data_IF_751385503189
#
_entry.id   IF_751385503189
#
_cell.length_a   1.000
_cell.length_b   1.000
_cell.length_c   1.000
_cell.angle_alpha   90.00
_cell.angle_beta   90.00
_cell.angle_gamma   90.00
#
_symmetry.space_group_name_H-M   'P 1'
#
loop_
_entity.id
_entity.type
_entity.pdbx_description
1 polymer ?
#
# COMPACT_ATOMS: atom_id res chain seq x y z
N UNK A 1 28.69 1.12 3.83
CA UNK A 1 28.39 -0.36 4.52
C UNK A 1 28.21 -0.61 3.38
N UNK A 2 28.43 -1.99 3.38
CA UNK A 2 27.98 -3.12 2.15
C UNK A 2 26.91 -3.08 2.08
N UNK A 3 26.20 -3.05 0.83
CA UNK A 3 24.17 -3.05 0.41
C UNK A 3 24.16 -4.07 -0.23
N UNK A 4 23.05 -4.92 0.77
CA UNK A 4 22.34 -6.11 0.56
C UNK A 4 21.21 -6.02 -0.40
N UNK A 5 21.00 -7.12 -1.48
CA UNK A 5 20.58 -7.20 -2.38
C UNK A 5 19.37 -8.41 -2.27
N UNK A 6 17.97 -8.11 -2.29
CA UNK A 6 16.80 -9.28 -2.23
C UNK A 6 15.83 -8.80 -3.10
N UNK A 7 15.34 -10.24 -4.07
CA UNK A 7 13.98 -10.20 -4.26
C UNK A 7 13.13 -11.56 -3.23
N UNK A 8 11.60 -10.91 -3.48
CA UNK A 8 10.71 -11.94 -2.89
C UNK A 8 11.11 -13.54 -3.82
N UNK A 9 11.08 -14.44 -2.97
CA UNK A 9 10.77 -15.86 -3.25
C UNK A 9 9.47 -16.23 -3.62
N UNK A 10 8.93 -16.48 -5.01
CA UNK A 10 7.82 -16.41 -5.81
C UNK A 10 6.56 -17.70 -4.86
N UNK A 11 7.43 -18.53 -4.60
CA UNK A 11 7.07 -19.67 -3.80
C UNK A 11 6.72 -19.76 -2.66
N UNK A 12 6.61 -18.72 -2.14
CA UNK A 12 6.15 -18.04 -0.78
C UNK A 12 4.66 -17.71 -0.05
N UNK A 13 3.94 -18.26 0.75
CA UNK A 13 2.97 -17.12 1.01
C UNK A 13 3.26 -15.72 1.44
N UNK A 14 4.81 -15.34 1.78
CA UNK A 14 4.68 -13.37 1.64
C UNK A 14 4.99 -13.05 0.34
N UNK A 15 5.37 -13.93 -1.04
CA UNK A 15 5.49 -13.19 -2.31
C UNK A 15 3.94 -12.92 -2.35
N UNK A 16 3.08 -14.25 -2.33
CA UNK A 16 1.36 -14.46 -2.29
C UNK A 16 0.60 -12.95 -1.89
N UNK A 17 1.16 -12.71 -0.87
CA UNK A 17 0.64 -11.44 0.13
C UNK A 17 1.18 -10.13 -0.80
N UNK A 18 2.08 -10.44 -1.44
CA UNK A 18 2.90 -9.09 -1.87
C UNK A 18 2.42 -8.63 -3.18
N UNK A 19 1.95 -10.14 -3.72
CA UNK A 19 1.35 -9.84 -5.36
C UNK A 19 0.41 -9.15 -4.92
N UNK A 20 -0.62 -9.83 -4.12
CA UNK A 20 -1.84 -9.10 -4.07
C UNK A 20 -1.83 -7.94 -3.42
N UNK A 21 -1.24 -7.26 -2.77
CA UNK A 21 -0.90 -6.09 -2.48
C UNK A 21 -0.64 -5.06 -3.57
N UNK A 22 0.46 -5.40 -4.39
CA UNK A 22 0.45 -4.74 -5.75
C UNK A 22 -0.71 -4.50 -6.65
N UNK A 23 -1.64 -5.52 -6.46
CA UNK A 23 -2.75 -5.73 -7.36
C UNK A 23 -4.04 -5.05 -6.67
N UNK A 24 -4.27 -5.33 -5.43
CA UNK A 24 -5.29 -4.17 -4.68
C UNK A 24 -4.90 -2.86 -4.61
N UNK A 25 -3.53 -2.10 -4.44
CA UNK A 25 -2.86 -0.80 -4.75
C UNK A 25 -3.90 -0.21 -5.57
N UNK A 26 -3.95 -0.89 -6.65
CA UNK A 26 -4.13 -0.27 -7.83
C UNK A 26 -5.63 0.42 -7.85
N UNK A 27 -6.38 -0.35 -7.23
CA UNK A 27 -7.90 -0.52 -6.92
C UNK A 27 -8.40 0.82 -6.29
N UNK A 28 -7.46 1.17 -5.44
CA UNK A 28 -7.69 2.02 -4.15
C UNK A 28 -8.03 3.51 -5.61
N UNK A 29 -8.09 3.70 -6.19
CA UNK A 29 -8.41 4.66 -7.45
C UNK A 29 -9.52 4.81 -7.44
N UNK A 30 -10.21 3.42 -7.28
CA UNK A 30 -11.90 3.21 -8.27
C UNK A 30 -12.82 3.68 -6.66
N UNK A 31 -11.71 3.54 -5.34
CA UNK A 31 -12.82 4.14 -4.22
C UNK A 31 -12.53 5.36 -4.19
N UNK A 32 -11.57 6.12 -4.87
CA UNK A 32 -11.77 7.40 -4.81
C UNK A 32 -13.35 7.66 -5.17
N UNK A 33 -13.02 7.17 -6.84
CA UNK A 33 -14.18 7.40 -7.91
C UNK A 33 -15.09 7.29 -7.00
N UNK A 34 -15.64 6.14 -6.48
CA UNK A 34 -16.93 5.99 -5.86
C UNK A 34 -17.47 7.13 -4.50
N UNK A 35 -15.99 7.15 -3.95
CA UNK A 35 -16.58 8.03 -3.13
C UNK A 35 -16.35 9.64 -3.17
N UNK A 36 -16.02 10.09 -4.44
CA UNK A 36 -15.99 11.29 -4.99
C UNK A 36 -18.04 11.55 -5.79
N UNK A 37 -18.21 10.28 -6.14
CA UNK A 37 -19.47 10.23 -6.65
C UNK A 37 -20.76 10.52 -5.25
N UNK A 38 -20.36 9.88 -4.06
CA UNK A 38 -21.27 9.40 -2.92
C UNK A 38 -21.20 11.11 -2.30
N UNK A 39 -20.11 11.30 -2.41
CA UNK A 39 -19.97 12.73 -1.65
C UNK A 39 -19.98 14.08 -2.51
N UNK A 40 -20.27 13.86 -3.80
CA UNK A 40 -20.24 14.97 -4.70
C UNK A 40 -18.90 15.72 -4.17
N UNK A 41 -18.15 15.42 -3.86
CA UNK A 41 -16.34 16.24 -3.72
C UNK A 41 -15.28 15.73 -4.78
N UNK A 42 -14.08 16.20 -4.78
CA UNK A 42 -12.81 15.89 -5.09
C UNK A 42 -12.15 15.14 -3.99
N UNK A 43 -12.01 14.11 -3.97
CA UNK A 43 -11.46 13.25 -2.84
C UNK A 43 -10.57 13.04 -3.95
N UNK A 44 -8.97 13.65 -3.67
CA UNK A 44 -7.93 12.72 -4.12
C UNK A 44 -6.49 12.24 -3.31
N UNK A 45 -7.12 12.82 -1.88
CA UNK A 45 -6.22 11.78 -0.36
C UNK A 45 -7.15 11.06 0.25
N UNK A 46 -6.79 10.29 0.26
CA UNK A 46 -7.47 9.53 1.30
C UNK A 46 -6.75 8.47 2.42
N UNK A 47 -7.03 7.84 3.45
CA UNK A 47 -6.09 6.84 4.10
C UNK A 47 -6.85 5.22 3.28
N UNK A 48 -5.34 4.77 3.09
CA UNK A 48 -5.79 3.69 2.41
C UNK A 48 -5.86 2.47 3.44
N UNK A 49 -7.04 2.52 4.39
CA UNK A 49 -7.10 1.29 5.15
C UNK A 49 -8.46 0.54 5.43
N UNK A 50 -8.95 -0.13 5.05
CA UNK A 50 -10.37 -0.82 5.12
C UNK A 50 -11.21 -1.02 6.29
N UNK A 51 -10.58 -0.81 7.11
CA UNK A 51 -11.01 -0.77 8.75
C UNK A 51 -11.35 0.54 8.93
N UNK A 52 -10.78 2.06 8.70
CA UNK A 52 -10.69 3.05 8.95
C UNK A 52 -11.29 3.78 7.68
N UNK A 53 -11.91 5.17 7.90
CA UNK A 53 -12.17 5.66 6.54
C UNK A 53 -11.82 7.01 7.19
N UNK A 54 -10.88 7.86 6.53
CA UNK A 54 -10.42 8.91 6.45
C UNK A 54 -9.67 9.69 5.21
N UNK A 55 -10.17 10.88 5.30
CA UNK A 55 -9.78 11.94 4.17
C UNK A 55 -9.30 12.95 4.23
N UNK A 56 -8.50 13.88 3.20
CA UNK A 56 -7.96 15.06 3.83
C UNK A 56 -9.12 16.13 3.68
N UNK A 57 -8.78 16.54 5.14
CA UNK A 57 -10.06 17.81 5.43
C UNK A 57 -9.81 19.02 4.51
N UNK A 58 -8.86 19.26 3.79
CA UNK A 58 -8.88 20.76 3.04
C UNK A 58 -9.72 19.82 1.47
N UNK A 59 -9.94 18.49 1.60
CA UNK A 59 -10.88 18.38 0.08
C UNK A 59 -12.50 18.10 0.60
N UNK A 60 -12.88 18.42 1.75
CA UNK A 60 -14.45 18.16 2.46
C UNK A 60 -14.67 19.71 2.15
N UNK A 61 -15.17 19.90 1.00
CA UNK A 61 -15.64 21.17 0.98
C UNK A 61 -17.05 21.76 1.22
N UNK A 62 -18.02 20.72 0.93
CA UNK A 62 -19.52 20.97 1.52
C UNK A 62 -19.54 20.61 3.06
N UNK A 63 -20.79 21.63 3.64
CA UNK A 63 -21.14 21.76 4.71
C UNK A 63 -22.07 20.67 5.37
N UNK A 64 -22.26 20.01 4.59
CA UNK A 64 -23.29 18.25 5.11
C UNK A 64 -21.82 18.07 5.27
N UNK A 65 -21.06 17.16 4.45
CA UNK A 65 -20.08 16.52 4.91
C UNK A 65 -19.09 16.72 5.83
N UNK A 66 -18.72 18.23 6.31
CA UNK A 66 -17.83 18.74 7.09
C UNK A 66 -18.42 18.35 8.67
N UNK A 67 -19.86 17.99 8.58
CA UNK A 67 -20.60 17.54 9.96
C UNK A 67 -19.96 16.48 10.17
N UNK A 68 -19.69 15.37 9.17
CA UNK A 68 -19.60 13.84 8.95
C UNK A 68 -18.05 13.46 9.64
N UNK A 69 -17.35 14.32 9.42
CA UNK A 69 -15.89 14.43 9.73
C UNK A 69 -15.30 15.29 10.95
N UNK A 70 -14.15 14.64 11.27
CA UNK A 70 -13.32 15.10 12.82
C UNK A 70 -12.79 16.32 11.84
N UNK A 71 -11.88 17.00 12.75
CA UNK A 71 -10.98 17.78 12.18
C UNK A 71 -9.38 17.33 11.35
N UNK A 72 -9.19 16.12 11.97
CA UNK A 72 -8.22 15.10 10.96
C UNK A 72 -8.85 14.59 10.01
N UNK A 73 -9.71 14.40 9.63
CA UNK A 73 -10.37 14.02 8.80
C UNK A 73 -10.93 12.41 8.55
N UNK A 74 -10.77 11.89 9.73
CA UNK A 74 -11.22 11.03 10.23
C UNK A 74 -12.62 10.82 10.18
N UNK A 75 -13.82 10.10 10.09
CA UNK A 75 -15.02 9.81 9.84
C UNK A 75 -15.83 9.71 11.43
N UNK A 76 -16.45 10.73 12.40
CA UNK A 76 -17.25 10.63 13.17
C UNK A 76 -18.08 9.39 13.46
N UNK A 77 -17.83 8.47 14.46
CA UNK A 77 -18.67 7.61 14.78
C UNK A 77 -20.22 8.03 15.81
N UNK A 78 -20.61 9.16 16.08
CA UNK A 78 -21.39 9.45 17.15
C UNK A 78 -23.33 9.61 16.41
N UNK A 79 -22.90 10.27 15.53
CA UNK A 79 -23.88 10.31 14.16
C UNK A 79 -24.31 9.21 13.43
N UNK A 80 -25.88 9.06 13.41
CA UNK A 80 -26.44 7.95 12.65
C UNK A 80 -25.64 7.74 11.05
N UNK A 81 -25.81 9.11 10.29
CA UNK A 81 -24.96 9.42 9.39
C UNK A 81 -24.14 9.37 9.01
N UNK A 82 -23.20 9.79 9.88
CA UNK A 82 -21.88 9.15 9.80
C UNK A 82 -21.71 7.63 9.56
N UNK A 83 -22.17 7.08 10.83
CA UNK A 83 -22.00 5.46 10.31
C UNK A 83 -22.94 4.94 9.39
N UNK A 84 -23.84 5.22 8.69
CA UNK A 84 -24.42 4.72 7.19
C UNK A 84 -23.22 5.34 5.88
N UNK A 85 -22.79 6.02 6.39
CA UNK A 85 -21.34 7.07 5.34
C UNK A 85 -20.45 6.26 5.39
N UNK A 86 -20.01 5.06 6.50
CA UNK A 86 -18.71 3.99 7.16
C UNK A 86 -19.64 3.32 6.45
N UNK A 87 -20.54 2.52 6.93
CA UNK A 87 -20.87 1.74 5.87
C UNK A 87 -21.05 1.68 4.72
N UNK A 88 -21.20 2.50 4.17
CA UNK A 88 -21.43 2.74 2.42
C UNK A 88 -19.88 2.70 1.79
N UNK A 89 -18.99 3.42 2.81
CA UNK A 89 -17.33 2.87 2.52
C UNK A 89 -16.79 1.33 2.68
N UNK A 90 -17.45 0.86 3.78
CA UNK A 90 -17.03 -0.88 4.05
C UNK A 90 -17.90 -0.98 2.42
N UNK A 91 -19.25 -1.28 1.82
CA UNK A 91 -19.28 -2.02 0.82
C UNK A 91 -18.78 -1.59 -0.62
N UNK A 92 -18.11 -0.22 -0.71
CA UNK A 92 -17.03 0.04 -1.48
C UNK A 92 -15.90 -0.42 -1.95
N UNK A 93 -15.62 -0.84 -0.32
CA UNK A 93 -14.21 -1.82 0.11
C UNK A 93 -14.61 -3.46 -0.63
N UNK A 94 -15.37 -3.82 -0.09
CA UNK A 94 -15.85 -4.93 -0.48
C UNK A 94 -16.03 -5.04 -2.31
N UNK A 95 -16.87 -4.06 -2.44
CA UNK A 95 -17.06 -4.07 -4.09
C UNK A 95 -15.82 -4.49 -5.24
N UNK A 96 -14.60 -3.74 -4.57
CA UNK A 96 -13.21 -3.74 -4.79
C UNK A 96 -12.52 -4.67 -4.75
N UNK A 97 -12.87 -5.37 -3.62
CA UNK A 97 -11.90 -6.38 -3.25
C UNK A 97 -11.04 -5.80 -2.63
N UNK A 98 -10.91 -5.14 -1.30
CA UNK A 98 -10.25 -4.78 -0.48
C UNK A 98 -10.13 -4.66 0.59
N UNK A 99 -11.20 -5.90 1.39
CA UNK A 99 -11.31 -5.96 2.60
C UNK A 99 -9.95 -6.53 3.12
N UNK A 100 -9.09 -7.73 3.07
CA UNK A 100 -7.89 -7.76 3.71
C UNK A 100 -6.44 -7.06 2.88
N UNK A 101 -6.94 -5.82 2.42
CA UNK A 101 -5.77 -5.04 2.04
C UNK A 101 -4.61 -4.46 3.20
N UNK A 102 -3.21 -5.08 3.32
CA UNK A 102 -2.66 -5.07 4.13
C UNK A 102 -1.29 -3.90 3.34
N UNK A 103 -1.04 -2.94 3.90
CA UNK A 103 0.19 -2.31 3.28
C UNK A 103 1.91 -2.76 3.90
N UNK A 104 2.35 -2.68 2.86
CA UNK A 104 3.86 -3.27 2.87
C UNK A 104 4.76 -3.52 4.12
N UNK A 105 4.62 -2.58 5.31
CA UNK A 105 5.37 -2.09 5.96
C UNK A 105 4.72 -3.11 7.26
N UNK A 106 3.31 -3.07 7.02
CA UNK A 106 2.76 -4.19 7.70
C UNK A 106 3.07 -5.91 7.34
N UNK A 107 3.25 -6.50 6.66
CA UNK A 107 3.31 -7.45 5.74
C UNK A 107 5.28 -7.70 6.14
N UNK A 108 5.80 -6.72 5.66
CA UNK A 108 6.85 -6.60 6.27
C UNK A 108 7.32 -7.13 7.84
N UNK A 109 6.57 -6.51 8.53
CA UNK A 109 6.44 -6.67 10.07
C UNK A 109 6.10 -7.68 10.46
N UNK A 110 5.02 -8.31 9.58
CA UNK A 110 4.27 -9.99 9.91
C UNK A 110 5.27 -10.68 9.85
N UNK A 111 6.32 -10.47 8.86
CA UNK A 111 7.27 -11.71 8.23
C UNK A 111 8.82 -11.57 8.92
N UNK A 112 8.91 -10.76 9.93
CA UNK A 112 10.00 -10.56 10.64
C UNK A 112 11.18 -9.34 10.03
N UNK A 113 10.98 -9.18 8.68
CA UNK A 113 11.71 -8.24 8.03
C UNK A 113 12.10 -6.95 8.00
N UNK A 114 11.16 -5.92 9.31
CA UNK A 114 11.08 -4.80 10.03
C UNK A 114 11.20 -4.77 10.96
N UNK A 115 12.29 -4.58 11.81
CA UNK A 115 12.43 -3.81 12.99
C UNK A 115 12.30 -2.40 13.12
N UNK A 116 12.07 -1.82 14.80
CA UNK A 116 12.26 -0.28 14.93
C UNK A 116 13.77 -0.40 15.09
N UNK A 117 14.59 0.05 14.20
CA UNK A 117 15.88 0.15 14.16
C UNK A 117 15.81 1.96 13.43
N UNK A 118 16.94 2.64 14.62
CA UNK A 118 17.23 4.24 14.05
C UNK A 118 18.12 4.50 13.07
N UNK A 119 18.80 3.37 12.49
CA UNK A 119 20.08 3.78 11.78
C UNK A 119 19.87 2.72 10.75
N UNK A 120 19.11 2.00 10.42
CA UNK A 120 19.10 1.01 8.87
C UNK A 120 18.26 1.74 8.20
N UNK A 121 18.44 1.34 7.28
CA UNK A 121 18.23 1.50 5.75
C UNK A 121 16.90 0.65 5.08
N UNK A 122 16.28 0.64 4.59
CA UNK A 122 15.48 -0.49 3.38
C UNK A 122 15.06 0.40 2.69
N UNK A 123 15.02 0.39 1.28
CA UNK A 123 14.33 0.61 -0.08
C UNK A 123 13.47 -0.36 -0.33
N UNK A 124 12.60 -0.50 -0.86
CA UNK A 124 11.78 -1.46 -1.89
C UNK A 124 11.53 -1.06 -2.92
N UNK A 125 11.17 -1.85 -4.04
CA UNK A 125 10.85 -1.65 -5.60
C UNK A 125 9.59 -2.81 -6.08
N UNK A 126 8.47 -2.19 -5.65
CA UNK A 126 7.30 -3.61 -6.47
C UNK A 126 7.86 -3.15 -8.16
N UNK A 127 7.67 -4.45 -8.95
CA UNK A 127 7.73 -4.94 -10.31
C UNK A 127 6.28 -4.80 -10.71
N UNK A 128 6.17 -4.45 -11.93
CA UNK A 128 4.77 -4.99 -12.95
C UNK A 128 4.37 -6.23 -13.05
N UNK A 129 5.16 -7.19 -12.32
CA UNK A 129 5.03 -8.75 -12.22
C UNK A 129 5.03 -9.20 -11.24
N UNK A 130 4.60 -8.14 -10.12
CA UNK A 130 4.00 -8.44 -8.87
C UNK A 130 5.30 -8.91 -7.57
N UNK A 131 6.48 -8.85 -8.24
CA UNK A 131 7.45 -9.09 -7.48
C UNK A 131 7.67 -7.72 -6.70
N UNK A 132 8.83 -8.27 -5.19
CA UNK A 132 9.59 -7.06 -4.59
C UNK A 132 10.69 -6.98 -4.25
N UNK A 133 11.46 -6.06 -4.63
CA UNK A 133 12.72 -5.93 -4.71
C UNK A 133 13.27 -5.03 -3.43
N UNK A 134 14.76 -5.73 -2.67
CA UNK A 134 14.89 -4.96 -1.44
C UNK A 134 16.40 -4.48 -2.00
N UNK A 135 16.86 -3.00 -1.14
CA UNK A 135 17.73 -2.73 -0.91
C UNK A 135 18.40 -2.29 0.58
N UNK A 136 19.07 -2.93 1.31
CA UNK A 136 19.27 -2.79 2.26
C UNK A 136 21.20 -2.33 2.79
N UNK A 137 20.80 -2.06 4.07
CA UNK A 137 22.43 -1.67 4.79
C UNK A 137 22.65 -2.37 5.76
N UNK A 138 22.03 -3.60 5.60
CA UNK A 138 21.74 -5.05 6.96
C UNK A 138 20.96 -6.13 5.86
N UNK A 139 21.92 -7.75 6.62
CA UNK A 139 21.32 -8.63 6.58
C UNK A 139 19.59 -9.03 6.29
N UNK A 140 18.82 -9.33 5.09
CA UNK A 140 17.28 -9.70 5.91
C UNK A 140 17.04 -10.62 5.97
N UNK A 141 17.86 -11.74 5.33
CA UNK A 141 17.80 -12.93 5.48
C UNK A 141 17.52 -13.41 6.94
N UNK A 142 18.89 -13.39 7.42
CA UNK A 142 19.16 -13.29 9.17
C UNK A 142 18.10 -13.08 9.58
N UNK A 143 17.32 -11.54 9.92
CA UNK A 143 15.96 -11.98 10.17
C UNK A 143 14.44 -12.27 9.86
N UNK A 144 14.56 -12.81 8.84
CA UNK A 144 13.56 -13.28 7.91
C UNK A 144 12.65 -13.96 9.26
N UNK A 145 11.41 -14.51 9.69
CA UNK A 145 11.37 -15.79 10.22
C UNK A 145 11.15 -16.85 9.39
N UNK A 146 11.62 -16.26 7.74
CA UNK A 146 11.22 -17.65 7.33
C UNK A 146 12.54 -17.43 6.09
N UNK A 147 13.84 -18.13 6.18
CA UNK A 147 14.71 -17.28 5.53
C UNK A 147 14.58 -17.64 4.19
N UNK A 148 13.61 -18.47 3.48
CA UNK A 148 12.90 -18.69 2.33
C UNK A 148 12.00 -18.05 1.94
N UNK A 149 11.97 -16.66 2.66
CA UNK A 149 10.73 -15.77 2.02
C UNK A 149 11.57 -14.63 0.83
N UNK A 150 12.89 -14.69 0.95
CA UNK A 150 13.84 -14.18 0.05
C UNK A 150 14.62 -14.76 -0.36
N UNK A 151 15.26 -13.94 -2.05
CA UNK A 151 16.39 -14.73 -2.73
C UNK A 151 17.11 -13.62 -2.76
N UNK A 152 18.50 -13.93 -2.26
CA UNK A 152 19.78 -12.70 -2.39
C UNK A 152 19.91 -12.68 -3.90
N UNK A 153 19.98 -11.53 -4.09
CA UNK A 153 20.71 -11.15 -5.64
C UNK A 153 21.44 -10.08 -5.53
N UNK A 154 22.37 -10.11 -7.32
CA UNK A 154 23.50 -9.17 -7.28
C UNK A 154 22.85 -8.01 -7.35
N UNK A 155 23.93 -6.57 -7.04
CA UNK A 155 23.45 -5.34 -7.30
C UNK A 155 22.86 -5.13 -8.75
N UNK A 156 23.80 -6.03 -9.27
CA UNK A 156 23.65 -5.74 -10.93
C UNK A 156 22.25 -6.33 -11.37
N UNK A 157 21.57 -7.29 -11.09
CA UNK A 157 20.00 -7.90 -11.43
C UNK A 157 18.93 -7.07 -10.96
N UNK A 158 19.73 -5.86 -9.44
CA UNK A 158 18.73 -5.12 -8.93
C UNK A 158 18.15 -3.87 -9.32
N UNK A 159 19.71 -3.28 -10.21
CA UNK A 159 20.21 -2.39 -10.91
C UNK A 159 19.23 -2.47 -12.35
N UNK A 160 19.32 -4.31 -12.94
CA UNK A 160 18.44 -4.30 -14.63
C UNK A 160 17.52 -3.99 -14.37
N UNK A 161 16.53 -5.08 -13.19
CA UNK A 161 14.95 -4.86 -12.98
C UNK A 161 14.92 -3.60 -12.71
N UNK A 162 14.94 -2.53 -11.81
CA UNK A 162 14.31 -1.26 -11.82
C UNK A 162 15.06 -0.21 -12.99
N UNK A 163 16.09 -0.67 -13.77
CA UNK A 163 15.93 -0.26 -15.33
C UNK A 163 14.84 -0.50 -16.23
N UNK A 164 14.71 -1.63 -16.36
CA UNK A 164 13.10 -2.47 -17.07
C UNK A 164 11.52 -1.90 -16.44
N UNK A 165 12.02 -1.47 -14.99
CA UNK A 165 10.47 -1.29 -14.72
C UNK A 165 10.27 0.06 -15.06
N UNK A 166 11.80 1.15 -14.58
CA UNK A 166 11.14 2.30 -15.51
C UNK A 166 11.08 2.74 -16.37
N UNK A 167 11.81 1.71 -17.97
CA UNK A 167 11.79 1.77 -19.27
C UNK A 167 10.27 1.50 -19.32
N UNK A 168 9.44 0.61 -18.41
CA UNK A 168 8.14 0.15 -18.82
C UNK A 168 7.49 1.23 -18.53
N UNK A 169 7.32 1.91 -17.10
CA UNK A 169 6.73 2.92 -17.18
C UNK A 169 6.49 4.18 -17.41
N UNK A 170 7.45 4.73 -18.49
CA UNK A 170 7.98 5.46 -19.22
C UNK A 170 7.04 5.37 -20.87
N UNK A 171 6.84 4.17 -20.95
CA UNK A 171 6.21 4.05 -22.32
C UNK A 171 4.62 3.88 -21.51
N UNK A 172 4.37 3.47 -20.90
CA UNK A 172 2.49 3.67 -20.06
C UNK A 172 2.52 4.79 -20.08
N UNK A 173 3.17 6.12 -19.75
CA UNK A 173 2.71 7.20 -19.68
C UNK A 173 2.96 8.26 -21.01
N UNK A 174 3.40 7.59 -21.99
CA UNK A 174 3.55 8.27 -23.30
C UNK A 174 2.40 8.10 -24.26
N UNK A 175 1.89 7.10 -23.67
CA UNK A 175 0.66 6.79 -24.46
C UNK A 175 -0.84 7.83 -23.71
#
# INVERSE_FOLDING_TARGET
MPMYHYKTNPETKYAKKIERHLQQKKRWKLVADDLNELLGENITRMVQKPGYFGLDPQEITKEENKKLFKIDGAIRQNTKAAKALFQSYKDIIKKHDLEDYEEIPILNFGYGLMRHSRTEQMRHMGTSEGELYYETDFDLQDRADDPNVLIKISQEEFLEKQLEETRKRNEEVGE
#
